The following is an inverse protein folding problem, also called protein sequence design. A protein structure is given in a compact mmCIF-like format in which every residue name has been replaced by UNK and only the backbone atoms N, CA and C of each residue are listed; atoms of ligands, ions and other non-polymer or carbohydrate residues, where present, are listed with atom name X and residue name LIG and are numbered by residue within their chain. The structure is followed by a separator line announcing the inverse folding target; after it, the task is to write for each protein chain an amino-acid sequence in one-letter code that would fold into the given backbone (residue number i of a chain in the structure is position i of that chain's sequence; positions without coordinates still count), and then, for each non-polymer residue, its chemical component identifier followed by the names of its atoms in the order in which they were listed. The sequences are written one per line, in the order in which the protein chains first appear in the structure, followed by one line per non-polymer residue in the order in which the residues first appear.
data_IF_048523608849
#
_entry.id   IF_048523608849
#
_cell.length_a   1.000
_cell.length_b   1.000
_cell.length_c   1.000
_cell.angle_alpha   90.00
_cell.angle_beta   90.00
_cell.angle_gamma   90.00
#
_symmetry.space_group_name_H-M   'P 1'
#
loop_
_entity.id
_entity.type
_entity.pdbx_description
1 polymer ?
#
# COMPACT_ATOMS: atom_id res chain seq x y z
N UNK A 1 -2.34 3.17 -17.45
CA UNK A 1 -1.65 1.30 -17.86
C UNK A 1 -0.96 1.44 -16.45
N UNK A 2 -1.04 0.26 -15.79
CA UNK A 2 -0.57 -0.03 -14.53
C UNK A 2 1.09 0.36 -14.54
N UNK A 3 1.83 0.19 -15.26
CA UNK A 3 3.45 0.67 -15.54
C UNK A 3 3.82 2.23 -15.54
N UNK A 4 2.83 2.39 -16.05
CA UNK A 4 3.31 4.28 -16.14
C UNK A 4 2.59 4.97 -14.76
N UNK A 5 1.27 4.70 -13.85
CA UNK A 5 1.18 4.75 -12.60
C UNK A 5 1.58 4.05 -11.69
N UNK A 6 2.80 3.07 -12.07
CA UNK A 6 3.98 2.80 -11.01
C UNK A 6 5.60 3.25 -11.13
N UNK A 7 5.80 4.22 -12.12
CA UNK A 7 5.95 5.12 -11.88
C UNK A 7 6.33 6.04 -11.62
N UNK A 8 5.16 6.71 -12.14
CA UNK A 8 4.68 8.01 -10.98
C UNK A 8 5.00 7.83 -9.67
N UNK A 9 4.52 6.59 -8.97
CA UNK A 9 4.47 6.56 -7.48
C UNK A 9 5.55 6.63 -7.16
N UNK A 10 6.43 6.21 -7.79
CA UNK A 10 8.26 6.02 -7.19
C UNK A 10 8.27 7.18 -7.28
N UNK A 11 8.36 7.96 -8.48
CA UNK A 11 8.56 9.62 -8.64
C UNK A 11 7.97 10.21 -7.81
N UNK A 12 7.07 10.53 -7.22
CA UNK A 12 6.04 10.90 -6.07
C UNK A 12 7.03 10.31 -5.28
N UNK A 13 7.44 9.33 -4.60
CA UNK A 13 8.04 9.18 -2.66
C UNK A 13 9.52 9.74 -3.35
N UNK A 14 10.09 9.90 -3.94
CA UNK A 14 11.46 10.23 -4.55
C UNK A 14 11.10 11.15 -4.03
N UNK A 15 10.05 12.12 -4.38
CA UNK A 15 10.21 13.89 -4.29
C UNK A 15 9.30 13.82 -2.76
N UNK A 16 9.27 13.14 -2.13
CA UNK A 16 8.54 13.19 -0.53
C UNK A 16 10.05 12.83 0.04
N UNK A 17 11.27 12.03 -0.37
CA UNK A 17 12.05 11.86 0.41
C UNK A 17 11.73 10.51 1.24
N UNK A 18 10.45 9.84 0.70
CA UNK A 18 10.32 8.61 1.01
C UNK A 18 10.97 7.79 0.56
N UNK A 19 10.40 6.16 1.14
CA UNK A 19 10.79 5.00 0.51
C UNK A 19 9.66 4.62 0.29
N UNK A 20 9.90 3.87 -1.24
CA UNK A 20 8.71 3.56 -1.71
C UNK A 20 8.63 1.93 -1.59
N UNK A 21 7.52 1.27 -1.03
CA UNK A 21 7.44 -0.08 -1.08
C UNK A 21 5.91 -0.89 -2.13
N UNK A 22 6.79 -1.67 -2.89
CA UNK A 22 5.95 -1.98 -4.24
C UNK A 22 4.65 -2.59 -3.41
N UNK A 23 3.64 -2.31 -4.83
CA UNK A 23 1.70 -2.87 -4.68
C UNK A 23 1.86 -4.39 -4.35
N UNK A 24 1.37 -4.63 -3.75
CA UNK A 24 0.92 -6.07 -3.34
C UNK A 24 -0.06 -7.16 -3.63
N UNK A 25 -0.66 -6.41 -4.73
CA UNK A 25 -1.86 -7.22 -5.37
C UNK A 25 -2.76 -6.40 -6.43
N UNK A 26 -3.06 -6.45 -7.39
CA UNK A 26 -4.00 -5.65 -8.36
C UNK A 26 -4.90 -4.84 -7.58
N UNK A 27 -5.60 -3.95 -8.56
CA UNK A 27 -7.05 -2.67 -7.90
C UNK A 27 -8.30 -3.93 -7.84
N UNK A 28 -8.79 -4.02 -7.04
CA UNK A 28 -10.27 -4.49 -6.79
C UNK A 28 -10.14 -6.03 -6.17
N UNK A 29 -9.01 -6.14 -5.89
CA UNK A 29 -8.78 -7.49 -5.55
C UNK A 29 -8.04 -7.91 -4.06
N UNK A 30 -8.19 -6.58 -3.02
CA UNK A 30 -8.00 -6.69 -1.35
C UNK A 30 -9.20 -7.78 -1.03
N UNK A 31 -8.01 -8.42 0.12
CA UNK A 31 -8.42 -9.76 0.31
C UNK A 31 -8.22 -9.93 1.87
N UNK A 32 -8.77 -10.01 2.77
CA UNK A 32 -8.62 -10.28 4.27
C UNK A 32 -8.01 -11.65 4.43
N UNK A 33 -6.72 -11.95 4.17
CA UNK A 33 -6.15 -13.30 3.70
C UNK A 33 -4.69 -13.53 4.41
N UNK A 34 -4.45 -14.81 4.81
CA UNK A 34 -3.32 -14.48 5.67
C UNK A 34 -2.31 -14.63 4.74
N UNK A 35 -2.41 -15.02 3.39
CA UNK A 35 -0.77 -14.13 2.69
C UNK A 35 -0.76 -12.51 2.49
N UNK A 36 -2.07 -12.08 2.36
CA UNK A 36 -1.72 -10.81 2.22
C UNK A 36 -1.45 -9.84 3.47
N UNK A 37 -2.05 -10.33 4.28
CA UNK A 37 -1.77 -9.78 5.86
C UNK A 37 -0.20 -9.93 5.94
N UNK A 38 0.26 -11.47 5.64
CA UNK A 38 2.24 -11.30 6.01
C UNK A 38 2.88 -10.61 4.80
N UNK A 39 2.35 -9.94 3.65
CA UNK A 39 3.35 -9.03 2.92
C UNK A 39 2.86 -7.79 3.59
N UNK A 40 1.99 -7.94 4.31
CA UNK A 40 1.72 -6.13 5.31
C UNK A 40 2.75 -6.42 5.91
N UNK A 41 2.68 -7.54 6.69
CA UNK A 41 2.88 -7.07 8.21
C UNK A 41 5.16 -7.24 7.67
N UNK A 42 5.36 -7.89 6.50
CA UNK A 42 6.93 -7.54 6.06
C UNK A 42 7.27 -5.89 6.30
N UNK A 43 6.38 -5.55 5.49
CA UNK A 43 6.84 -4.12 5.25
C UNK A 43 6.59 -3.41 6.34
N UNK A 44 5.66 -3.74 7.71
CA UNK A 44 5.68 -2.38 8.78
C UNK A 44 7.11 -3.37 9.49
N UNK A 45 7.40 -4.32 9.74
CA UNK A 45 8.68 -4.46 10.33
C UNK A 45 9.62 -4.37 10.01
N UNK A 46 9.96 -4.01 7.98
CA UNK A 46 11.36 -3.18 7.40
C UNK A 46 11.24 -1.85 7.67
N UNK A 47 9.57 -0.99 7.86
CA UNK A 47 9.46 0.09 8.13
C UNK A 47 10.08 0.90 9.57
N UNK A 48 9.52 -0.25 10.63
CA UNK A 48 9.66 -0.32 12.23
C UNK A 48 9.05 1.67 12.31
N UNK A 49 7.61 2.01 11.41
CA UNK A 49 6.60 2.78 11.76
C UNK A 49 6.71 3.33 13.43
N UNK A 50 6.37 4.60 14.07
CA UNK A 50 5.93 5.03 15.27
C UNK A 50 4.47 5.38 14.89
N UNK A 51 4.07 5.73 13.67
CA UNK A 51 2.66 6.40 13.01
C UNK A 51 2.22 5.47 11.79
N UNK A 52 1.21 5.21 11.59
CA UNK A 52 0.76 4.32 10.61
C UNK A 52 -0.94 5.23 10.20
N UNK A 53 -0.47 6.05 8.95
CA UNK A 53 -1.47 6.85 8.43
C UNK A 53 -2.08 5.51 7.26
N UNK A 54 -3.40 5.27 7.59
CA UNK A 54 -4.43 4.25 6.48
C UNK A 54 -5.29 4.90 6.05
N UNK A 55 -6.26 4.39 5.21
CA UNK A 55 -7.57 4.59 4.81
C UNK A 55 -8.58 4.54 5.94
N UNK A 56 -9.57 5.49 5.89
CA UNK A 56 -10.96 5.22 6.42
C UNK A 56 -11.79 3.79 6.49
N UNK A 57 -12.16 3.62 7.62
CA UNK A 57 -12.80 2.11 7.22
C UNK A 57 -14.54 2.19 7.06
N UNK A 58 -14.62 3.51 6.64
CA UNK A 58 -16.20 3.58 5.95
C UNK A 58 -16.01 4.59 4.88
N UNK A 59 -15.34 4.30 3.64
CA UNK A 59 -15.45 4.60 2.23
C UNK A 59 -16.12 4.46 1.51
N UNK A 60 -16.56 5.35 0.09
CA UNK A 60 -16.61 4.40 -0.98
C UNK A 60 -16.36 3.55 -1.87
N UNK A 61 -14.38 3.05 -1.39
CA UNK A 61 -13.93 2.40 -2.62
C UNK A 61 -13.57 0.65 -1.57
N UNK A 62 -14.25 0.00 -1.86
CA UNK A 62 -14.54 -1.38 -1.31
C UNK A 62 -12.83 -1.65 -0.31
N UNK A 63 -11.86 -1.56 -1.39
CA UNK A 63 -10.20 -2.00 -1.50
C UNK A 63 -9.84 -0.55 -0.41
N UNK A 64 -10.80 0.42 -0.05
CA UNK A 64 -9.60 1.29 1.73
C UNK A 64 -10.59 0.48 2.90
N UNK A 65 -11.87 -0.39 3.08
CA UNK A 65 -12.37 -0.91 4.56
C UNK A 65 -12.23 -2.31 4.35
N UNK A 66 -11.38 -3.24 3.59
CA UNK A 66 -11.22 -4.65 3.68
C UNK A 66 -9.50 -4.80 4.38
#
# INVERSE_FOLDING_TARGET
CAAVRLEEAKAAAKILGATFYPPICPDMEIAYTTEMLRKVAAVVRMAKPSIVLTHSPVDYMEDHEN
#
